data_IF_118537771742
#
_entry.id   IF_118537771742
#
_cell.length_a   1.000
_cell.length_b   1.000
_cell.length_c   1.000
_cell.angle_alpha   90.00
_cell.angle_beta   90.00
_cell.angle_gamma   90.00
#
_symmetry.space_group_name_H-M   'P 1'
#
loop_
_entity.id
_entity.type
_entity.pdbx_description
1 polymer ?
#
# COMPACT_ATOMS: atom_id res chain seq x y z
N UNK A 1 3.75 2.14 -18.69
CA UNK A 1 4.35 2.26 -17.42
C UNK A 1 3.09 2.47 -16.90
N UNK A 2 3.44 1.82 -15.39
CA UNK A 2 2.31 1.40 -14.05
C UNK A 2 1.29 2.87 -14.24
N UNK A 3 0.53 2.85 -14.40
CA UNK A 3 -1.13 3.90 -14.77
C UNK A 3 -1.62 4.23 -13.63
N UNK A 4 -1.92 2.77 -12.61
CA UNK A 4 -2.29 2.80 -11.37
C UNK A 4 -1.61 2.27 -9.89
N UNK A 5 -2.02 2.32 -8.90
CA UNK A 5 -1.07 1.86 -7.99
C UNK A 5 -1.26 -0.07 -7.89
N UNK A 6 -2.40 -0.70 -8.77
CA UNK A 6 -2.16 -2.32 -8.78
C UNK A 6 -1.59 -2.34 -9.78
N UNK A 7 -1.32 -1.33 -10.71
CA UNK A 7 -0.25 -1.87 -11.92
C UNK A 7 0.90 -1.97 -11.13
N UNK A 8 1.11 -1.26 -10.51
CA UNK A 8 2.50 -0.28 -9.65
C UNK A 8 2.70 -1.66 -8.78
N UNK A 9 1.91 -2.32 -8.07
CA UNK A 9 2.30 -3.35 -7.18
C UNK A 9 2.31 -4.72 -8.31
N UNK A 10 1.58 -5.29 -9.18
CA UNK A 10 1.86 -6.44 -10.37
C UNK A 10 3.33 -6.19 -10.94
N UNK A 11 3.65 -4.53 -11.19
CA UNK A 11 4.53 -4.27 -11.75
C UNK A 11 6.26 -4.95 -10.86
N UNK A 12 5.62 -4.19 -9.95
CA UNK A 12 6.80 -4.54 -8.88
C UNK A 12 7.10 -6.61 -8.76
N UNK A 13 5.86 -6.66 -8.10
CA UNK A 13 5.89 -7.98 -7.66
C UNK A 13 6.69 -8.91 -9.29
N UNK A 14 6.24 -8.75 -10.26
CA UNK A 14 6.67 -9.24 -11.56
C UNK A 14 8.27 -9.01 -12.40
N UNK A 15 8.83 -7.65 -11.44
CA UNK A 15 10.02 -7.55 -12.20
C UNK A 15 11.67 -7.82 -10.96
N UNK A 16 10.55 -7.64 -9.44
CA UNK A 16 11.30 -7.79 -8.48
C UNK A 16 11.14 -8.62 -7.48
N UNK A 17 10.40 -9.68 -8.42
CA UNK A 17 9.88 -11.07 -7.52
C UNK A 17 10.01 -11.75 -6.01
N UNK A 18 11.76 -11.97 -5.53
CA UNK A 18 12.75 -12.75 -4.71
C UNK A 18 13.11 -11.69 -4.01
N UNK A 19 13.16 -10.05 -4.40
CA UNK A 19 13.89 -8.79 -3.75
C UNK A 19 13.19 -8.67 -2.65
N UNK A 20 13.94 -8.11 -1.33
CA UNK A 20 13.42 -8.01 -0.42
C UNK A 20 12.52 -6.25 -0.58
N UNK A 21 10.89 -6.18 -0.08
CA UNK A 21 9.89 -5.02 -0.23
C UNK A 21 9.85 -4.21 0.87
N UNK A 22 9.45 -5.25 2.19
CA UNK A 22 9.40 -5.03 3.72
C UNK A 22 9.97 -6.05 4.86
N UNK A 23 10.51 -5.40 5.58
CA UNK A 23 11.13 -6.30 6.58
C UNK A 23 10.44 -5.13 7.41
N UNK A 24 9.61 -5.94 8.75
CA UNK A 24 8.81 -5.84 9.80
C UNK A 24 8.94 -6.92 10.92
N UNK A 25 9.63 -6.29 12.20
CA UNK A 25 9.76 -6.94 13.35
C UNK A 25 8.88 -8.81 13.13
N UNK A 26 7.23 -8.20 13.12
CA UNK A 26 6.02 -9.27 13.44
C UNK A 26 6.76 -10.28 12.16
N UNK A 27 7.03 -9.78 10.66
CA UNK A 27 6.24 -10.49 9.53
C UNK A 27 7.56 -10.87 9.20
N UNK A 28 8.68 -10.76 10.05
CA UNK A 28 9.91 -10.98 8.85
C UNK A 28 10.14 -9.97 8.07
N UNK A 29 10.94 -10.74 6.94
CA UNK A 29 11.46 -10.04 5.12
C UNK A 29 10.52 -10.67 4.33
N UNK A 30 9.08 -9.78 3.81
CA UNK A 30 8.61 -10.19 2.82
C UNK A 30 9.36 -9.47 1.16
N UNK A 31 9.13 -10.92 0.41
CA UNK A 31 9.75 -10.47 -0.80
C UNK A 31 8.46 -9.24 -1.63
N UNK A 32 8.90 -8.80 -3.00
CA UNK A 32 7.76 -8.30 -3.58
C UNK A 32 6.65 -8.86 -3.59
N UNK A 33 7.13 -10.56 -3.92
CA UNK A 33 5.76 -11.33 -4.30
C UNK A 33 5.12 -11.61 -3.79
N UNK A 34 5.88 -11.65 -2.22
CA UNK A 34 5.07 -11.95 -0.77
C UNK A 34 4.11 -11.19 -0.42
N UNK A 35 4.48 -9.50 -0.38
CA UNK A 35 3.61 -8.50 -0.02
C UNK A 35 2.64 -8.49 -1.11
N UNK A 36 2.79 -8.49 -2.38
CA UNK A 36 1.94 -8.63 -3.46
C UNK A 36 1.21 -9.60 -2.99
N UNK A 37 0.89 -10.74 -2.95
CA UNK A 37 0.15 -12.17 -2.29
C UNK A 37 -0.93 -11.71 -1.13
N UNK A 38 -0.07 -10.89 0.32
CA UNK A 38 -0.39 -11.16 1.00
C UNK A 38 -1.68 -9.59 1.13
N UNK A 39 -1.35 -8.68 -0.22
CA UNK A 39 -1.97 -7.30 -0.09
C UNK A 39 -3.28 -8.14 -0.81
N UNK A 40 -3.52 -8.65 -1.71
CA UNK A 40 -4.03 -10.07 -2.68
C UNK A 40 -4.91 -10.29 -1.79
N UNK A 41 -4.80 -11.12 -0.69
CA UNK A 41 -5.49 -11.95 0.46
C UNK A 41 -6.00 -10.79 1.34
N UNK A 42 -6.04 -9.90 1.59
CA UNK A 42 -6.55 -8.68 2.54
C UNK A 42 -7.76 -8.49 0.91
N UNK A 43 -7.24 -7.78 -0.21
CA UNK A 43 -8.15 -7.13 -0.60
C UNK A 43 -9.30 -8.53 -0.83
N UNK A 44 -8.88 -9.63 -0.83
CA UNK A 44 -10.47 -10.70 -1.44
C UNK A 44 -11.05 -10.78 -0.47
N UNK A 45 -10.14 -10.30 1.04
CA UNK A 45 -11.37 -10.20 2.30
C UNK A 45 -12.13 -8.93 2.45
N UNK A 46 -11.60 -8.15 2.18
CA UNK A 46 -12.33 -6.27 1.84
C UNK A 46 -13.34 -6.71 0.81
N UNK A 47 -13.14 -7.56 -0.57
CA UNK A 47 -14.44 -7.38 -1.43
C UNK A 47 -15.28 -8.75 -1.10
N UNK A 48 -14.81 -9.63 -0.06
CA UNK A 48 -16.50 -10.57 0.25
C UNK A 48 -17.09 -9.90 1.46
N UNK A 49 -16.65 -8.65 1.49
CA UNK A 49 -17.91 -7.72 2.27
C UNK A 49 -19.37 -7.67 1.58
N UNK A 50 -20.23 -7.98 1.91
CA UNK A 50 -21.65 -7.87 1.09
C UNK A 50 -22.63 -6.71 2.58
N UNK A 51 -22.74 -5.62 1.71
CA UNK A 51 -22.14 -4.96 0.25
C UNK A 51 -20.70 -4.23 0.76
N UNK A 52 -19.26 -4.38 -0.14
CA UNK A 52 -18.24 -4.48 -0.13
C UNK A 52 -18.77 -2.44 0.44
N UNK A 53 -17.75 -2.00 1.45
CA UNK A 53 -17.37 -0.69 2.01
C UNK A 53 -16.96 0.11 0.86
N UNK A 54 -17.26 1.50 0.55
CA UNK A 54 -16.87 2.36 -0.55
C UNK A 54 -15.19 3.23 -0.22
N UNK A 55 -15.18 2.87 1.32
CA UNK A 55 -13.67 3.44 1.63
C UNK A 55 -13.38 2.80 3.42
N UNK A 56 -12.07 2.49 4.03
CA UNK A 56 -11.64 2.18 4.32
C UNK A 56 -10.61 2.82 5.08
N UNK A 57 -10.43 2.32 6.49
CA UNK A 57 -9.30 3.54 7.44
C UNK A 57 -8.95 2.71 8.27
N UNK A 58 -7.23 3.51 8.70
CA UNK A 58 -6.20 2.77 9.57
C UNK A 58 -6.76 2.04 10.73
N UNK A 59 -6.16 0.67 11.20
CA UNK A 59 -6.77 0.04 12.96
C UNK A 59 -5.57 0.53 13.60
N UNK A 60 -4.35 1.40 13.39
CA UNK A 60 -3.31 1.63 14.25
C UNK A 60 -2.67 0.46 14.44
N UNK A 61 -2.37 -0.52 13.75
CA UNK A 61 -1.73 -1.94 13.43
C UNK A 61 -0.91 -1.82 12.23
N UNK A 62 0.54 -2.62 12.60
CA UNK A 62 1.12 -2.72 11.12
C UNK A 62 1.03 -3.13 10.05
N UNK A 63 -0.65 -4.01 9.80
CA UNK A 63 -1.40 -4.50 9.11
C UNK A 63 -1.57 -3.02 8.31
N UNK A 64 -1.89 -2.06 8.44
CA UNK A 64 -2.50 -0.71 7.74
C UNK A 64 -2.08 -0.22 6.42
N UNK A 65 -0.54 -0.68 6.51
CA UNK A 65 0.11 -0.47 5.40
C UNK A 65 0.10 -1.60 3.87
N UNK A 66 -0.97 -2.77 4.71
CA UNK A 66 -0.77 -3.67 3.84
C UNK A 66 -2.07 -3.68 3.39
N UNK A 67 -3.04 -3.00 4.46
CA UNK A 67 -4.51 -3.07 4.16
C UNK A 67 -5.08 -1.99 3.45
N UNK A 68 -3.80 -0.57 3.64
CA UNK A 68 -3.80 0.38 2.61
C UNK A 68 -3.54 -0.11 0.85
N UNK A 69 -2.69 -1.02 1.08
CA UNK A 69 -2.24 -1.30 -0.43
C UNK A 69 -3.42 -2.20 -0.85
N UNK A 70 -4.26 -3.00 -0.23
CA UNK A 70 -5.27 -3.55 -0.74
C UNK A 70 -6.23 -2.84 -1.25
N UNK A 71 -6.75 -2.21 -0.18
CA UNK A 71 -7.78 -0.92 -0.68
C UNK A 71 -7.97 -0.54 -1.80
N UNK A 72 -5.92 0.20 -2.14
CA UNK A 72 -5.69 1.13 -3.32
C UNK A 72 -5.67 -0.49 -4.71
N UNK A 73 -5.23 -1.41 -4.71
CA UNK A 73 -5.22 -2.16 -5.79
C UNK A 73 -6.60 -2.37 -5.98
N UNK A 74 -7.82 -2.45 -5.27
CA UNK A 74 -8.88 -3.15 -5.07
C UNK A 74 -9.82 -1.53 -6.18
N UNK A 75 -9.47 -0.17 -5.62
CA UNK A 75 -10.20 0.73 -6.20
C UNK A 75 -11.07 1.44 -4.71
N UNK A 76 -10.72 0.62 -3.71
CA UNK A 76 -11.30 1.27 -2.53
C UNK A 76 -10.29 2.92 -1.96
N UNK A 77 -11.32 3.69 -1.65
CA UNK A 77 -10.92 5.09 -1.04
C UNK A 77 -9.93 4.27 0.42
N UNK A 78 -9.17 5.02 0.58
CA UNK A 78 -8.17 5.24 2.02
C UNK A 78 -8.50 6.74 2.50
N UNK A 79 -9.73 6.37 3.55
CA UNK A 79 -9.79 7.96 3.94
C UNK A 79 -10.03 7.43 5.61
N UNK A 80 -9.88 8.35 6.37
CA UNK A 80 -9.79 8.64 7.76
C UNK A 80 -11.58 8.72 8.36
N UNK A 81 -12.16 8.77 7.67
CA UNK A 81 -14.09 8.63 7.81
C UNK A 81 -14.41 7.53 7.29
N UNK A 82 -13.72 6.51 6.52
CA UNK A 82 -13.95 4.88 6.12
C UNK A 82 -13.84 3.97 7.15
N UNK A 83 -14.62 3.18 7.09
CA UNK A 83 -14.67 2.18 7.60
C UNK A 83 -13.48 1.44 8.10
N UNK A 84 -13.57 0.98 9.50
CA UNK A 84 -12.14 0.78 9.96
C UNK A 84 -11.92 -0.57 9.16
N UNK A 85 -10.94 -0.88 8.55
CA UNK A 85 -10.43 -2.16 8.52
C UNK A 85 -11.11 -3.49 9.01
N UNK A 86 -11.55 -4.54 8.79
CA UNK A 86 -11.86 -5.26 9.87
C UNK A 86 -10.69 -6.43 10.54
N UNK A 87 -10.47 -6.49 11.47
CA UNK A 87 -9.38 -7.61 11.90
C UNK A 87 -9.71 -9.05 11.39
N UNK A 88 -10.85 -9.62 10.84
CA UNK A 88 -10.80 -10.71 10.53
C UNK A 88 -10.58 -10.95 9.20
N UNK A 89 -9.95 -9.33 8.27
CA UNK A 89 -9.11 -9.49 7.03
C UNK A 89 -7.84 -9.26 7.19
N UNK A 90 -7.42 -8.91 8.45
CA UNK A 90 -6.06 -9.06 8.53
C UNK A 90 -5.26 -10.06 9.05
N UNK A 91 -5.52 -11.15 8.60
CA UNK A 91 -4.98 -12.35 9.05
C UNK A 91 -5.62 -13.26 9.90
N UNK A 92 -6.87 -12.78 9.64
CA UNK A 92 -8.24 -13.68 10.26
C UNK A 92 -8.44 -14.63 9.50
N UNK A 93 -10.17 -15.12 9.98
CA UNK A 93 -10.88 -15.62 8.83
C UNK A 93 -11.33 -15.77 7.50
N UNK A 94 -10.96 -14.45 7.18
CA UNK A 94 -11.30 -13.43 6.07
C UNK A 94 -10.48 -13.30 5.42
N UNK A 95 -9.02 -13.48 5.90
CA UNK A 95 -7.97 -13.36 4.71
C UNK A 95 -7.87 -14.49 3.79
N UNK A 96 -7.77 -14.00 2.57
CA UNK A 96 -7.82 -14.47 1.19
C UNK A 96 -9.48 -15.68 0.92
N UNK A 97 -10.34 -14.60 1.38
CA UNK A 97 -11.89 -15.25 0.93
C UNK A 97 -12.27 -15.32 -0.28
N UNK A 98 -12.34 -16.61 -0.37
CA UNK A 98 -12.41 -17.21 -2.02
C UNK A 98 -14.06 -15.98 -2.42
N UNK A 99 -14.74 -15.79 -1.90
CA UNK A 99 -15.80 -15.03 -2.28
C UNK A 99 -15.49 -14.13 -2.94
N UNK A 100 -14.81 -13.33 -2.24
CA UNK A 100 -13.67 -11.73 -2.99
C UNK A 100 -13.37 -12.25 -4.09
N UNK A 101 -13.17 -13.50 -4.78
CA UNK A 101 -11.64 -13.73 -5.70
C UNK A 101 -12.78 -13.23 -7.26
N UNK A 102 -13.73 -13.16 -7.31
CA UNK A 102 -14.93 -12.86 -8.14
C UNK A 102 -14.89 -10.91 -8.56
N UNK A 103 -15.48 -10.56 -7.39
CA UNK A 103 -15.25 -9.13 -7.52
C UNK A 103 -13.59 -8.37 -7.26
N UNK A 104 -12.43 -9.12 -6.65
CA UNK A 104 -11.45 -8.47 -6.78
C UNK A 104 -10.97 -8.42 -8.35
N UNK A 105 -11.13 -9.83 -9.38
CA UNK A 105 -11.06 -9.46 -10.84
C UNK A 105 -11.81 -8.35 -11.72
N UNK A 106 -12.92 -8.17 -11.38
CA UNK A 106 -13.93 -7.39 -11.59
C UNK A 106 -13.41 -5.87 -11.62
N UNK A 107 -12.08 -5.67 -10.27
CA UNK A 107 -11.41 -4.38 -10.52
C UNK A 107 -10.99 -4.42 -11.58
N UNK A 108 -10.38 -5.27 -11.87
CA UNK A 108 -9.54 -5.30 -13.74
C UNK A 108 -9.55 -4.31 -14.45
N UNK A 109 -10.89 -4.22 -14.63
CA UNK A 109 -11.55 -3.32 -15.72
C UNK A 109 -12.03 -2.00 -15.32
N UNK A 110 -12.38 -1.83 -13.73
CA UNK A 110 -13.07 -0.10 -13.29
C UNK A 110 -11.74 0.42 -12.80
N UNK A 111 -10.23 -0.20 -12.22
CA UNK A 111 -9.27 0.52 -11.44
C UNK A 111 -8.48 1.33 -12.54
N UNK A 112 -8.92 2.94 -12.70
CA UNK A 112 -7.94 3.76 -13.54
C UNK A 112 -7.87 4.65 -13.12
N UNK A 113 -7.02 5.78 -13.71
CA UNK A 113 -6.16 6.58 -13.24
C UNK A 113 -6.98 7.66 -12.37
N UNK A 114 -8.20 7.84 -12.97
CA UNK A 114 -9.11 8.55 -11.68
C UNK A 114 -9.72 8.31 -10.81
N UNK A 115 -9.58 6.57 -10.32
CA UNK A 115 -10.12 6.30 -9.32
C UNK A 115 -9.80 6.71 -8.10
N UNK A 116 -10.36 7.18 -7.39
CA UNK A 116 -10.06 7.86 -6.03
C UNK A 116 -9.22 7.10 -4.91
N UNK A 117 -8.13 7.57 -4.74
CA UNK A 117 -7.28 7.11 -3.16
C UNK A 117 -7.74 7.36 -2.36
N UNK A 118 -7.28 9.02 -2.01
CA UNK A 118 -7.85 9.74 -0.96
C UNK A 118 -8.53 10.47 -0.84
N UNK A 119 -9.64 11.05 -0.56
CA UNK A 119 -10.65 12.44 -0.22
C UNK A 119 -9.17 13.64 -1.45
N UNK A 120 -9.60 14.00 -2.29
CA UNK A 120 -8.66 14.69 -3.18
C UNK A 120 -7.78 14.58 -3.92
N UNK A 121 -7.62 13.42 -3.87
CA UNK A 121 -6.45 12.67 -4.81
C UNK A 121 -6.68 11.26 -5.46
N UNK A 122 -6.59 10.89 -6.63
CA UNK A 122 -6.59 10.12 -7.32
C UNK A 122 -5.43 9.00 -7.54
N UNK A 123 -5.45 8.22 -8.13
CA UNK A 123 -4.52 7.20 -8.34
C UNK A 123 -3.25 7.86 -9.12
N UNK A 124 -3.67 8.57 -10.60
CA UNK A 124 -2.80 9.44 -11.15
C UNK A 124 -1.94 10.60 -10.61
N UNK A 125 -2.58 11.41 -9.76
CA UNK A 125 -2.04 12.16 -8.81
C UNK A 125 -0.85 11.41 -7.88
N UNK A 126 -1.69 10.69 -7.23
CA UNK A 126 -0.51 9.43 -6.00
C UNK A 126 0.71 9.23 -7.26
N UNK A 127 0.54 8.88 -8.46
CA UNK A 127 1.52 8.22 -9.01
C UNK A 127 2.82 9.30 -9.30
N UNK A 128 2.18 10.38 -9.89
CA UNK A 128 2.91 11.93 -10.12
C UNK A 128 3.52 12.37 -9.22
N UNK A 129 3.12 12.33 -7.83
CA UNK A 129 3.44 12.78 -7.04
C UNK A 129 4.48 11.72 -6.49
N UNK A 130 4.48 10.84 -6.20
CA UNK A 130 5.45 9.74 -6.58
C UNK A 130 6.75 9.66 -7.31
N UNK A 131 6.54 10.01 -8.83
CA UNK A 131 7.90 10.05 -9.34
C UNK A 131 8.31 11.21 -9.02
N UNK A 132 7.58 12.44 -8.70
CA UNK A 132 8.34 13.74 -8.27
C UNK A 132 9.46 13.55 -7.47
N UNK A 133 8.81 12.99 -6.00
CA UNK A 133 9.21 12.80 -4.76
C UNK A 133 10.80 11.78 -5.06
N UNK A 134 10.71 10.85 -5.53
CA UNK A 134 11.47 9.55 -6.11
C UNK A 134 13.18 10.26 -6.97
N UNK A 135 12.65 10.77 -7.76
CA UNK A 135 13.75 11.92 -8.13
C UNK A 135 14.39 12.48 -7.23
N UNK A 136 14.12 13.33 -6.44
CA UNK A 136 14.62 14.12 -5.46
C UNK A 136 15.46 13.12 -4.58
N UNK A 137 14.88 11.77 -3.97
CA UNK A 137 15.22 11.26 -3.14
C UNK A 137 16.44 10.28 -4.17
N UNK A 138 16.23 9.77 -5.37
CA UNK A 138 17.00 9.13 -5.90
C UNK A 138 17.24 7.51 -4.99
N UNK A 139 16.03 6.77 -5.04
CA UNK A 139 15.72 5.81 -4.57
C UNK A 139 15.43 5.09 -5.81
N UNK A 140 15.86 3.48 -5.71
CA UNK A 140 15.70 2.47 -6.95
C UNK A 140 15.77 1.10 -6.35
N UNK A 141 15.74 -0.02 -6.98
CA UNK A 141 15.62 -1.41 -6.33
C UNK A 141 16.74 -1.72 -5.37
N UNK A 142 17.79 -1.25 -5.50
CA UNK A 142 19.28 -1.58 -4.91
C UNK A 142 19.00 -0.93 -2.93
N UNK A 143 18.54 0.18 -3.20
CA UNK A 143 17.81 1.14 -1.81
C UNK A 143 17.58 0.67 -0.54
N UNK A 144 18.03 0.43 0.14
CA UNK A 144 17.29 0.11 1.20
C UNK A 144 17.14 1.08 2.38
N UNK A 145 15.98 1.13 2.99
CA UNK A 145 15.24 2.58 3.57
C UNK A 145 14.91 1.87 4.99
N UNK A 146 15.72 2.40 6.19
CA UNK A 146 15.26 2.19 7.01
C UNK A 146 14.40 3.35 7.91
N UNK A 147 13.03 3.17 8.47
CA UNK A 147 11.90 3.53 8.40
C UNK A 147 11.47 3.29 10.03
N UNK A 148 11.06 4.49 10.59
CA UNK A 148 10.75 4.25 12.07
C UNK A 148 9.51 3.61 12.97
N UNK A 149 9.66 2.29 12.90
CA UNK A 149 8.37 1.58 13.25
C UNK A 149 7.65 1.94 14.14
N UNK A 150 8.18 3.09 15.25
CA UNK A 150 7.56 3.85 16.39
C UNK A 150 6.28 5.15 15.89
N UNK A 151 6.90 5.20 14.74
CA UNK A 151 5.64 6.74 13.79
C UNK A 151 4.53 6.03 12.75
N UNK A 152 4.23 4.60 13.51
CA UNK A 152 3.32 3.98 12.79
C UNK A 152 2.08 4.96 12.37
N UNK A 153 1.41 5.26 11.25
CA UNK A 153 0.51 6.16 11.06
C UNK A 153 0.85 7.94 10.61
N UNK A 154 2.16 7.75 11.00
CA UNK A 154 2.06 8.87 10.59
C UNK A 154 2.10 9.69 8.80
N UNK A 155 1.86 10.31 8.44
CA UNK A 155 1.69 10.69 7.04
C UNK A 155 3.00 10.50 6.28
N UNK A 156 4.35 11.21 7.02
CA UNK A 156 5.37 10.87 6.72
C UNK A 156 5.85 9.13 6.37
N UNK A 157 5.62 8.91 7.42
CA UNK A 157 6.49 7.26 7.31
C UNK A 157 5.25 6.55 6.13
N UNK A 158 3.98 7.14 5.88
CA UNK A 158 3.22 6.11 4.95
C UNK A 158 3.66 6.80 3.66
N UNK A 159 3.75 8.03 3.27
CA UNK A 159 4.35 8.76 1.76
C UNK A 159 6.00 7.96 1.68
N UNK A 160 6.53 7.66 2.63
CA UNK A 160 8.06 6.57 2.43
C UNK A 160 7.71 5.29 2.09
N UNK A 161 6.61 4.52 2.72
CA UNK A 161 6.37 3.43 2.43
C UNK A 161 5.62 3.51 0.63
N UNK A 162 4.86 4.36 0.64
CA UNK A 162 4.33 4.34 -1.00
C UNK A 162 6.03 4.44 -1.84
N UNK A 163 6.68 5.64 -1.69
CA UNK A 163 8.03 6.05 -2.36
C UNK A 163 8.78 4.54 -2.79
N UNK A 164 9.15 4.17 -1.44
CA UNK A 164 9.93 2.87 -1.19
C UNK A 164 9.08 1.89 -2.48
N UNK A 165 7.91 1.52 -2.27
CA UNK A 165 7.13 0.50 -3.48
C UNK A 165 7.18 1.56 -4.90
N UNK A 166 7.24 2.53 -4.82
CA UNK A 166 7.36 2.77 -5.86
C UNK A 166 8.31 3.27 -6.69
N UNK A 167 10.11 3.01 -5.69
CA UNK A 167 11.08 2.83 -6.38
C UNK A 167 11.50 1.16 -6.57
N UNK A 168 10.90 0.65 -5.91
CA UNK A 168 11.19 -0.72 -5.42
C UNK A 168 12.25 -1.26 -4.79
N UNK A 169 12.22 0.06 -4.10
CA UNK A 169 13.04 0.17 -2.65
C UNK A 169 12.77 -1.15 -1.54
N UNK A 170 13.75 -1.37 -0.57
CA UNK A 170 14.14 -2.36 0.53
C UNK A 170 13.55 -1.31 1.59
N UNK A 171 12.07 -1.37 2.05
CA UNK A 171 12.13 -0.77 3.45
C UNK A 171 11.86 -1.68 4.80
N UNK A 172 12.48 -1.57 5.52
CA UNK A 172 12.82 -1.91 6.73
C UNK A 172 12.01 -1.24 8.33
N UNK A 173 11.67 -1.48 8.89
CA UNK A 173 10.48 -0.67 10.11
C UNK A 173 11.61 -1.16 11.01
N UNK A 174 12.25 -0.42 11.23
CA UNK A 174 13.39 -0.49 12.39
C UNK A 174 13.17 0.54 13.62
N UNK A 175 14.16 0.99 14.83
CA UNK A 175 13.97 1.53 15.62
C UNK A 175 14.92 2.85 15.52
N UNK A 176 15.28 3.32 14.51
CA UNK A 176 15.85 4.44 14.09
C UNK A 176 15.27 5.64 13.83
N UNK A 177 16.81 6.69 14.32
CA UNK A 177 16.65 7.77 13.76
C UNK A 177 15.78 8.15 12.43
N UNK A 178 14.70 9.01 12.38
CA UNK A 178 14.38 9.06 10.73
C UNK A 178 14.06 10.55 10.47
N UNK A 179 14.27 10.91 9.54
CA UNK A 179 14.02 12.32 8.93
C UNK A 179 12.95 11.97 8.05
N UNK A 180 11.94 13.01 8.68
CA UNK A 180 10.82 13.26 7.97
C UNK A 180 10.68 14.23 6.85
N UNK A 181 11.83 15.29 6.49
CA UNK A 181 11.82 16.54 6.03
C UNK A 181 11.58 16.66 4.71
N UNK A 182 11.97 15.07 3.53
CA UNK A 182 11.87 14.69 2.32
C UNK A 182 9.84 14.39 1.81
N UNK A 183 9.59 14.41 3.06
CA UNK A 183 8.20 13.79 2.99
C UNK A 183 6.93 14.80 3.68
N UNK A 184 7.42 15.60 4.28
CA UNK A 184 7.00 16.98 4.67
C UNK A 184 5.82 17.59 3.55
N UNK A 185 4.47 17.70 4.18
CA UNK A 185 3.77 18.12 2.69
C UNK A 185 3.07 17.26 1.58
N UNK A 186 3.81 15.93 1.50
CA UNK A 186 3.40 14.89 0.36
C UNK A 186 1.85 15.00 0.25
N UNK A 187 1.32 14.90 1.28
CA UNK A 187 -0.16 14.87 1.20
C UNK A 187 -1.23 15.78 1.57
N UNK A 188 -0.34 17.04 1.43
CA UNK A 188 -1.33 18.22 1.15
C UNK A 188 -1.57 18.63 -0.28
N UNK A 189 -3.34 18.66 -0.39
CA UNK A 189 -3.82 18.69 -1.40
C UNK A 189 -4.20 20.63 -1.68
#
# INVERSE_FOLDING_TARGET
MATTLRDLLIQRAARLQDRPALTAPDWGTLSYAQLRNRAEGVALGLLAMDPPAAAFSATGTPWDWVAELAAAASGLAWDPAGQAVPPEVLGGPRFNDESGRGPYHARDQMVGAATPFTSGLDHAGLMARLRRLNVRLGWDHDTRVPLPLARWGEPALRAALWSALYAGAHAVLETSRWDAGPFEGFWQI
#
